data_IF_749135203311
#
_entry.id   IF_749135203311
#
_cell.length_a   1.000
_cell.length_b   1.000
_cell.length_c   1.000
_cell.angle_alpha   90.00
_cell.angle_beta   90.00
_cell.angle_gamma   90.00
#
_symmetry.space_group_name_H-M   'P 1'
#
loop_
_entity.id
_entity.type
_entity.pdbx_description
1 polymer ?
#
# COMPACT_ATOMS: atom_id res chain seq x y z
N UNK A 1 4.21 -6.72 27.27
CA UNK A 1 3.58 -6.24 26.21
C UNK A 1 4.53 -7.41 24.64
N UNK A 2 3.73 -7.85 23.94
CA UNK A 2 4.69 -8.35 22.70
C UNK A 2 4.83 -7.20 21.69
N UNK A 3 6.50 -6.96 22.22
CA UNK A 3 7.12 -6.36 21.25
C UNK A 3 7.21 -6.46 19.73
N UNK A 4 7.13 -5.38 18.89
CA UNK A 4 6.79 -5.96 17.34
C UNK A 4 8.74 -5.06 17.36
N UNK A 5 9.41 -6.18 16.97
CA UNK A 5 10.59 -6.05 16.43
C UNK A 5 10.58 -5.35 15.11
N UNK A 6 11.29 -4.12 14.94
CA UNK A 6 11.54 -3.22 13.66
C UNK A 6 10.40 -2.87 12.88
N UNK A 7 9.50 -1.99 14.23
CA UNK A 7 8.35 -1.17 13.79
C UNK A 7 8.11 -0.65 12.70
N UNK A 8 9.19 0.60 12.58
CA UNK A 8 9.52 0.82 11.24
C UNK A 8 9.46 0.36 10.09
N UNK A 9 9.73 -0.59 10.30
CA UNK A 9 9.53 -1.16 8.37
C UNK A 9 8.46 -1.97 8.39
N UNK A 10 7.26 -1.77 8.95
CA UNK A 10 5.83 -2.11 8.81
C UNK A 10 5.18 -0.64 7.90
N UNK A 11 6.16 0.47 8.38
CA UNK A 11 5.56 1.87 8.09
C UNK A 11 5.53 2.16 6.59
N UNK A 12 4.84 1.74 5.44
CA UNK A 12 4.84 2.79 4.28
C UNK A 12 3.85 4.41 4.29
N UNK A 13 4.92 5.53 4.61
CA UNK A 13 4.98 6.08 4.83
C UNK A 13 4.98 7.16 3.37
N UNK A 14 3.45 7.70 3.54
CA UNK A 14 2.37 8.34 2.30
C UNK A 14 1.99 9.72 2.68
N UNK A 15 2.20 10.59 1.08
CA UNK A 15 1.54 11.96 0.91
C UNK A 15 0.51 11.51 -0.46
N UNK A 16 -0.36 11.47 -0.69
CA UNK A 16 -1.06 11.24 -1.89
C UNK A 16 -2.20 12.62 -2.20
N UNK A 17 -2.21 13.27 -1.21
CA UNK A 17 -3.60 13.99 -1.59
C UNK A 17 -3.19 14.91 -2.23
N UNK A 18 -4.01 15.46 -3.28
CA UNK A 18 -4.52 16.49 -4.72
C UNK A 18 -3.74 17.48 -4.42
N UNK A 19 -3.75 18.04 -3.69
CA UNK A 19 -3.37 19.79 -2.85
C UNK A 19 -1.48 19.61 -2.33
N UNK A 20 -1.30 18.45 -2.18
CA UNK A 20 0.40 17.97 -1.75
C UNK A 20 1.38 18.96 -2.77
N UNK A 21 2.04 19.84 -1.90
CA UNK A 21 3.35 20.85 -1.96
C UNK A 21 4.93 20.16 -2.38
N UNK A 22 5.30 20.60 -3.45
CA UNK A 22 6.49 19.97 -3.37
C UNK A 22 7.61 19.55 -2.25
N UNK A 23 6.92 20.92 -1.58
CA UNK A 23 8.24 21.03 -0.39
C UNK A 23 7.45 19.88 1.30
N UNK A 24 6.50 19.48 0.90
CA UNK A 24 5.88 18.71 1.80
C UNK A 24 5.89 17.47 1.22
N UNK A 25 6.43 17.00 -0.11
CA UNK A 25 7.12 15.93 -0.97
C UNK A 25 8.43 15.47 -0.30
N UNK A 26 9.27 16.56 -0.28
CA UNK A 26 10.55 16.80 0.37
C UNK A 26 10.55 16.20 2.06
N UNK A 27 9.66 17.10 2.37
CA UNK A 27 9.48 16.33 4.23
C UNK A 27 9.23 15.52 3.94
N UNK A 28 8.23 14.87 3.33
CA UNK A 28 7.88 13.19 3.56
C UNK A 28 8.70 12.41 3.83
N UNK A 29 10.06 12.64 2.53
CA UNK A 29 10.93 11.38 1.94
C UNK A 29 11.80 11.75 3.50
N UNK A 30 11.92 13.21 3.63
CA UNK A 30 13.38 13.39 4.82
C UNK A 30 12.65 12.81 6.33
N UNK A 31 10.97 12.92 6.37
CA UNK A 31 11.03 11.78 7.46
C UNK A 31 10.52 10.39 7.36
N UNK A 32 11.00 9.61 6.23
CA UNK A 32 10.91 8.57 5.92
C UNK A 32 12.32 8.25 6.02
N UNK A 33 13.12 8.66 5.66
CA UNK A 33 14.69 8.71 5.99
C UNK A 33 15.07 8.41 7.60
N UNK A 34 14.57 9.26 7.92
CA UNK A 34 14.77 10.06 9.58
C UNK A 34 14.46 8.62 10.70
N UNK A 35 13.25 8.43 10.47
CA UNK A 35 12.76 7.12 11.18
C UNK A 35 13.12 5.65 10.25
N UNK A 36 13.99 5.47 9.07
CA UNK A 36 14.09 4.22 8.26
C UNK A 36 12.98 3.18 8.05
N UNK A 37 11.83 4.57 7.41
CA UNK A 37 10.37 3.07 7.16
C UNK A 37 10.82 2.42 6.16
N UNK A 38 10.09 1.48 6.23
CA UNK A 38 10.07 1.25 5.06
C UNK A 38 10.02 1.26 3.42
N UNK A 39 8.96 2.31 3.15
CA UNK A 39 8.82 3.17 1.88
C UNK A 39 8.18 4.23 1.58
N UNK A 40 8.60 5.41 1.34
CA UNK A 40 7.90 6.72 0.98
C UNK A 40 7.12 6.51 -0.45
N UNK A 41 5.57 6.69 -0.04
CA UNK A 41 4.68 6.58 -1.26
C UNK A 41 4.11 8.02 -1.96
N UNK A 42 4.44 8.40 -2.87
CA UNK A 42 3.95 9.79 -3.66
C UNK A 42 3.69 9.60 -4.66
N UNK A 43 3.24 10.38 -5.07
CA UNK A 43 1.93 11.18 -6.15
C UNK A 43 3.59 11.26 -7.46
N UNK A 44 2.93 10.11 -8.83
CA UNK A 44 3.58 10.14 -9.58
C UNK A 44 4.84 11.11 -9.97
N UNK A 45 4.16 12.62 -10.46
CA UNK A 45 4.86 13.56 -11.06
C UNK A 45 5.92 13.67 -10.13
N UNK A 46 6.51 13.08 -8.77
CA UNK A 46 7.63 13.79 -7.96
C UNK A 46 8.77 12.34 -7.68
N UNK A 47 7.97 11.30 -8.40
CA UNK A 47 8.92 10.48 -8.30
C UNK A 47 10.55 10.71 -8.14
N UNK A 48 10.43 11.16 -9.74
CA UNK A 48 12.16 11.44 -9.96
C UNK A 48 12.67 12.53 -8.67
N UNK A 49 12.25 13.63 -8.12
CA UNK A 49 12.66 14.05 -7.38
C UNK A 49 12.92 13.17 -6.23
N UNK A 50 11.96 12.31 -5.76
CA UNK A 50 11.97 11.60 -4.52
C UNK A 50 13.46 10.17 -4.62
N UNK A 51 13.49 10.15 -5.92
CA UNK A 51 14.75 9.00 -6.15
C UNK A 51 15.87 9.84 -5.49
N UNK A 52 16.33 11.01 -6.32
CA UNK A 52 17.42 11.97 -5.81
C UNK A 52 17.47 12.11 -4.17
N UNK A 53 16.59 12.04 -3.71
CA UNK A 53 16.18 12.57 -2.04
C UNK A 53 16.94 11.23 -1.16
N UNK A 54 16.29 10.04 -1.85
CA UNK A 54 16.07 8.74 -1.09
C UNK A 54 18.00 7.60 -1.45
N UNK A 55 18.13 8.65 -2.56
CA UNK A 55 19.49 7.98 -3.11
C UNK A 55 20.43 6.79 -2.02
N UNK A 56 20.64 7.30 -0.95
CA UNK A 56 21.36 6.84 0.06
C UNK A 56 21.16 6.27 1.24
N UNK A 57 19.78 6.19 1.07
CA UNK A 57 18.66 5.65 1.94
C UNK A 57 18.40 4.34 1.69
N UNK A 58 17.98 3.28 2.89
CA UNK A 58 17.01 1.93 2.77
C UNK A 58 15.98 1.83 2.76
N UNK A 59 15.05 3.38 2.38
CA UNK A 59 13.78 3.78 1.95
C UNK A 59 13.57 3.25 0.57
N UNK A 60 12.36 2.23 0.14
CA UNK A 60 12.14 2.31 -0.92
C UNK A 60 11.40 3.05 -1.57
N UNK A 61 10.83 3.67 -2.65
CA UNK A 61 9.67 4.75 -3.33
C UNK A 61 8.72 3.78 -3.86
N UNK A 62 8.04 3.81 -3.35
CA UNK A 62 6.63 3.53 -3.69
C UNK A 62 5.96 4.24 -5.00
N UNK A 63 5.37 3.92 -6.11
CA UNK A 63 4.32 4.93 -6.99
C UNK A 63 2.56 3.75 -6.51
N UNK A 64 1.49 4.79 -6.73
CA UNK A 64 0.58 4.34 -6.67
C UNK A 64 -0.18 4.36 -8.57
N UNK A 65 -0.91 3.10 -8.77
CA UNK A 65 -1.15 2.93 -10.45
C UNK A 65 -2.74 3.02 -10.11
N UNK A 66 -3.15 4.10 -11.51
CA UNK A 66 -4.37 3.89 -11.76
C UNK A 66 -5.57 4.45 -10.44
N UNK A 67 -4.89 5.30 -9.75
CA UNK A 67 -5.05 5.71 -8.12
C UNK A 67 -5.98 6.96 -8.22
N UNK A 68 -7.04 7.03 -7.78
CA UNK A 68 -7.50 6.20 -6.63
C UNK A 68 -8.78 5.03 -7.10
N UNK A 69 -9.19 5.53 -8.17
CA UNK A 69 -10.94 4.69 -8.55
C UNK A 69 -10.77 3.54 -9.36
N UNK A 70 -9.22 3.12 -10.03
CA UNK A 70 -8.92 1.92 -10.65
C UNK A 70 -9.48 1.79 -11.79
N UNK A 71 -10.32 2.56 -12.31
CA UNK A 71 -11.01 2.19 -13.28
C UNK A 71 -9.99 2.60 -15.41
N UNK A 72 -9.07 3.25 -15.16
CA UNK A 72 -8.50 2.67 -16.49
C UNK A 72 -8.38 1.91 -17.08
N UNK A 73 -8.12 2.15 -18.57
CA UNK A 73 -7.83 0.66 -18.85
C UNK A 73 -6.34 0.22 -18.83
N UNK A 74 -6.33 -1.52 -19.23
CA UNK A 74 -5.08 -1.94 -18.51
C UNK A 74 -3.56 -1.60 -19.34
N UNK A 75 -4.22 -0.86 -20.51
CA UNK A 75 -2.80 -0.52 -21.35
C UNK A 75 -2.13 0.71 -20.75
N UNK A 76 -3.20 1.83 -19.99
CA UNK A 76 -2.94 2.81 -18.98
C UNK A 76 -2.31 2.58 -18.55
N UNK A 77 -2.95 1.68 -17.58
CA UNK A 77 -2.59 1.01 -16.32
C UNK A 77 -0.76 0.41 -16.17
N UNK A 78 -0.47 -0.63 -17.25
CA UNK A 78 0.64 -0.87 -17.82
C UNK A 78 1.59 0.00 -18.37
N UNK A 79 1.10 1.49 -18.93
CA UNK A 79 2.30 2.59 -19.09
C UNK A 79 2.49 3.01 -18.34
N UNK A 80 1.52 3.53 -17.22
CA UNK A 80 1.95 4.43 -15.61
C UNK A 80 2.75 3.14 -14.99
N UNK A 81 2.43 2.34 -15.03
CA UNK A 81 3.21 1.24 -14.26
C UNK A 81 5.11 1.67 -14.83
N UNK A 82 5.12 0.88 -15.88
CA UNK A 82 6.52 1.17 -16.44
C UNK A 82 6.97 2.65 -16.09
N UNK A 83 6.47 4.00 -15.98
CA UNK A 83 6.80 5.00 -16.53
C UNK A 83 7.25 5.08 -14.80
N UNK A 84 6.29 4.87 -14.06
CA UNK A 84 6.43 4.36 -12.36
C UNK A 84 8.29 4.26 -12.41
N UNK A 85 8.16 2.92 -12.49
CA UNK A 85 9.46 2.35 -12.38
C UNK A 85 10.80 2.58 -13.42
N UNK A 86 10.88 3.56 -14.65
CA UNK A 86 11.58 4.54 -14.97
C UNK A 86 12.49 5.61 -13.99
N UNK A 87 10.57 6.01 -13.23
CA UNK A 87 11.20 7.16 -12.66
C UNK A 87 12.09 6.98 -11.23
N UNK A 88 11.74 5.58 -10.94
CA UNK A 88 12.75 5.13 -9.56
C UNK A 88 11.80 4.09 -8.51
N UNK A 89 10.45 4.06 -9.15
CA UNK A 89 9.74 3.30 -8.04
C UNK A 89 10.14 2.04 -8.27
N UNK A 90 10.16 1.03 -6.64
CA UNK A 90 10.31 0.06 -6.05
C UNK A 90 9.45 -0.88 -6.03
N UNK A 91 8.33 0.08 -5.57
CA UNK A 91 6.71 -1.17 -5.25
C UNK A 91 5.50 0.01 -5.60
N UNK A 92 5.20 -0.97 -6.09
CA UNK A 92 3.34 -0.46 -7.01
C UNK A 92 2.28 -0.71 -6.44
N UNK A 93 1.64 0.42 -6.07
CA UNK A 93 0.21 0.15 -5.41
C UNK A 93 -0.93 0.79 -6.28
N UNK A 94 -1.14 -0.89 -7.59
CA UNK A 94 -2.35 -0.67 -8.43
C UNK A 94 -3.63 -0.57 -7.48
N UNK A 95 -4.83 0.10 -8.03
CA UNK A 95 -6.00 0.00 -7.96
C UNK A 95 -6.71 -0.96 -8.68
N UNK A 96 -7.52 -2.02 -8.20
CA UNK A 96 -8.27 -2.82 -9.04
C UNK A 96 -9.32 -1.96 -9.70
N UNK A 97 -9.67 -2.74 -10.77
CA UNK A 97 -10.69 -2.15 -11.64
C UNK A 97 -12.23 -2.66 -10.90
N UNK A 98 -12.93 -1.93 -9.94
CA UNK A 98 -14.04 -2.33 -8.90
C UNK A 98 -15.13 -2.52 -9.93
N UNK A 99 -15.42 -1.77 -11.06
CA UNK A 99 -16.21 -2.33 -11.83
C UNK A 99 -16.58 -3.44 -12.18
N UNK A 100 -15.06 -4.06 -13.20
CA UNK A 100 -15.18 -5.37 -13.08
C UNK A 100 -15.39 -6.28 -12.26
N UNK A 101 -14.60 -6.35 -11.09
CA UNK A 101 -15.45 -7.13 -10.01
C UNK A 101 -16.61 -7.06 -9.23
N UNK A 102 -17.66 -5.74 -9.64
CA UNK A 102 -18.97 -5.69 -9.23
C UNK A 102 -19.58 -6.32 -10.68
N UNK A 103 -19.16 -6.12 -11.56
CA UNK A 103 -20.04 -7.12 -12.86
C UNK A 103 -19.69 -8.65 -13.11
N UNK A 104 -18.92 -9.18 -12.20
CA UNK A 104 -18.54 -10.42 -12.18
C UNK A 104 -17.50 -10.91 -13.89
N UNK A 105 -16.88 -9.64 -14.01
CA UNK A 105 -16.05 -9.49 -15.28
C UNK A 105 -14.63 -9.98 -14.80
N UNK A 106 -14.67 -11.12 -13.86
CA UNK A 106 -13.16 -11.97 -13.35
C UNK A 106 -12.04 -12.20 -14.51
N UNK A 107 -12.48 -12.46 -15.96
CA UNK A 107 -11.26 -12.82 -16.46
C UNK A 107 -10.73 -11.67 -17.05
N UNK A 108 -11.35 -10.32 -17.51
CA UNK A 108 -11.24 -9.38 -17.93
C UNK A 108 -10.02 -8.56 -16.50
N UNK A 109 -10.68 -8.66 -15.21
CA UNK A 109 -10.21 -8.26 -13.66
C UNK A 109 -8.67 -9.18 -13.79
N UNK A 110 -8.87 -10.30 -13.90
CA UNK A 110 -7.63 -10.94 -13.59
C UNK A 110 -6.12 -10.41 -14.66
N UNK A 111 -6.78 -10.24 -16.24
CA UNK A 111 -5.85 -9.84 -16.96
C UNK A 111 -5.38 -8.62 -16.82
N UNK A 112 -6.29 -7.73 -16.27
CA UNK A 112 -5.67 -6.36 -15.68
C UNK A 112 -5.16 -6.29 -14.79
N UNK A 113 -4.55 -7.04 -13.68
CA UNK A 113 -3.70 -7.16 -12.18
C UNK A 113 -3.01 -7.83 -13.09
N UNK A 114 -2.97 -8.93 -13.83
CA UNK A 114 -1.68 -9.70 -14.54
C UNK A 114 -0.94 -9.19 -15.31
N UNK A 115 -1.16 -8.12 -16.14
CA UNK A 115 -0.87 -7.19 -17.13
C UNK A 115 0.01 -6.22 -16.25
N UNK A 116 -0.89 -5.52 -15.36
CA UNK A 116 0.02 -4.36 -14.18
C UNK A 116 1.40 -5.17 -13.61
N UNK A 117 1.18 -6.42 -12.93
CA UNK A 117 2.23 -7.43 -12.43
C UNK A 117 3.29 -8.09 -13.38
N UNK A 118 3.45 -8.19 -14.55
CA UNK A 118 3.85 -8.27 -15.32
C UNK A 118 5.29 -7.06 -15.51
N UNK A 119 4.34 -6.04 -16.12
CA UNK A 119 5.03 -4.93 -16.45
C UNK A 119 5.63 -4.17 -15.29
N UNK A 120 5.52 -4.79 -13.91
CA UNK A 120 6.18 -4.01 -12.65
C UNK A 120 7.46 -4.77 -12.36
N UNK A 121 7.77 -5.77 -13.05
CA UNK A 121 8.96 -6.53 -12.79
C UNK A 121 10.23 -6.22 -13.23
N UNK A 122 11.24 -6.47 -11.79
CA UNK A 122 11.53 -7.59 -11.43
C UNK A 122 10.66 -7.15 -10.13
N UNK A 123 9.56 -6.12 -9.38
CA UNK A 123 9.48 -5.33 -8.79
C UNK A 123 8.12 -6.09 -8.45
N UNK A 124 7.37 -5.93 -7.16
CA UNK A 124 6.23 -6.36 -6.36
C UNK A 124 5.10 -5.53 -6.50
N UNK A 125 3.84 -5.75 -7.27
CA UNK A 125 2.89 -4.98 -6.83
C UNK A 125 2.19 -5.49 -5.54
N UNK A 126 1.57 -4.64 -5.24
CA UNK A 126 0.39 -4.85 -4.39
C UNK A 126 -1.06 -4.28 -4.91
N UNK A 127 -2.14 -4.36 -4.58
CA UNK A 127 -3.42 -4.26 -4.94
C UNK A 127 -4.32 -4.15 -4.16
N UNK A 128 -4.71 -2.61 -4.32
CA UNK A 128 -5.79 -2.08 -3.63
C UNK A 128 -7.11 -2.49 -4.02
N UNK A 129 -7.94 -3.31 -3.09
CA UNK A 129 -8.86 -3.42 -3.71
C UNK A 129 -10.62 -2.92 -2.83
N UNK A 130 -9.75 -1.43 -2.04
CA UNK A 130 -11.26 -0.83 -2.19
C UNK A 130 -12.35 -1.59 -0.92
N UNK A 131 -12.00 -2.09 -0.14
CA UNK A 131 -12.62 -3.16 0.95
C UNK A 131 -14.20 -2.11 1.13
N UNK A 132 -13.91 -1.22 1.81
CA UNK A 132 -15.05 -0.39 1.67
C UNK A 132 -16.65 -0.23 1.22
N UNK A 133 -16.19 -0.85 -0.29
CA UNK A 133 -16.99 -0.72 -1.57
C UNK A 133 -17.36 -2.12 -1.71
N UNK A 134 -17.04 -3.66 -0.75
CA UNK A 134 -17.00 -5.01 -1.08
C UNK A 134 -17.46 -5.50 -0.23
N UNK A 135 -18.30 -6.32 -1.07
CA UNK A 135 -19.07 -7.43 -0.21
C UNK A 135 -18.51 -8.39 0.60
N UNK A 136 -18.52 -9.58 1.64
CA UNK A 136 -17.71 -10.72 1.92
C UNK A 136 -17.10 -12.00 0.86
N UNK A 137 -18.24 -11.63 -0.26
CA UNK A 137 -18.13 -12.69 -1.31
C UNK A 137 -16.73 -11.92 -2.60
N UNK A 138 -17.20 -10.77 -2.49
CA UNK A 138 -16.03 -9.98 -3.55
C UNK A 138 -14.76 -9.83 -3.04
N UNK A 139 -14.85 -9.83 -1.31
CA UNK A 139 -13.20 -9.83 -1.02
C UNK A 139 -12.83 -10.93 -1.04
N UNK A 140 -13.27 -12.09 -0.07
CA UNK A 140 -12.55 -13.59 -0.98
C UNK A 140 -12.70 -13.83 -2.56
N UNK A 141 -13.44 -13.32 -3.41
CA UNK A 141 -12.96 -13.66 -4.83
C UNK A 141 -11.98 -12.63 -5.65
N UNK A 142 -12.17 -11.54 -4.98
CA UNK A 142 -10.29 -10.66 -5.49
C UNK A 142 -9.31 -10.95 -4.96
N UNK A 143 -9.49 -11.59 -3.65
CA UNK A 143 -7.86 -12.32 -3.00
C UNK A 143 -7.63 -13.51 -4.05
N UNK A 144 -8.46 -14.10 -4.18
CA UNK A 144 -8.64 -15.86 -5.45
C UNK A 144 -7.53 -15.00 -6.67
N UNK A 145 -8.36 -14.26 -6.93
CA UNK A 145 -7.67 -13.67 -8.61
C UNK A 145 -6.43 -12.59 -8.35
N UNK A 146 -6.00 -11.96 -7.35
CA UNK A 146 -4.65 -11.40 -6.84
C UNK A 146 -3.68 -12.55 -6.58
N UNK A 147 -3.73 -13.26 -5.81
CA UNK A 147 -2.74 -14.60 -5.90
C UNK A 147 -2.70 -15.24 -7.15
N UNK A 148 -4.05 -15.68 -7.88
CA UNK A 148 -3.62 -15.93 -9.58
C UNK A 148 -2.90 -14.77 -10.35
N UNK A 149 -2.99 -13.86 -10.38
CA UNK A 149 -2.12 -12.73 -11.01
C UNK A 149 -0.63 -12.77 -10.35
N UNK A 150 -0.38 -13.54 -9.13
CA UNK A 150 1.18 -13.46 -8.72
C UNK A 150 1.34 -12.07 -8.01
N UNK A 151 0.19 -11.23 -7.55
CA UNK A 151 0.51 -9.81 -6.65
C UNK A 151 1.07 -10.19 -4.60
N UNK A 152 2.42 -9.37 -5.12
CA UNK A 152 2.90 -9.66 -3.59
C UNK A 152 1.82 -9.25 -2.56
N UNK A 153 1.00 -8.17 -2.34
CA UNK A 153 0.32 -7.92 -1.54
C UNK A 153 -1.24 -7.64 -1.91
N UNK A 154 -2.18 -8.01 -1.24
CA UNK A 154 -3.65 -7.59 -1.08
C UNK A 154 -3.59 -6.40 0.00
N UNK A 155 -3.68 -5.16 -0.72
CA UNK A 155 -4.17 -3.34 0.01
C UNK A 155 -5.48 -3.37 0.10
N UNK A 156 -5.91 -3.29 1.96
CA UNK A 156 -7.07 -2.44 2.20
C UNK A 156 -7.69 -1.61 1.15
N UNK A 157 -7.47 -0.14 1.02
CA UNK A 157 -8.02 1.43 1.11
C UNK A 157 -7.31 1.44 0.62
N UNK A 158 -7.61 2.79 -0.84
CA UNK A 158 -6.76 4.08 -1.08
C UNK A 158 -6.98 5.03 0.06
N UNK A 159 -7.88 5.21 0.71
CA UNK A 159 -7.84 6.18 1.49
C UNK A 159 -8.89 7.51 1.37
N UNK A 160 -9.53 7.28 0.12
CA UNK A 160 -10.14 7.94 -0.35
C UNK A 160 -11.72 7.70 -0.69
N UNK A 161 -12.57 6.27 -0.18
CA UNK A 161 -13.34 6.31 -0.16
C UNK A 161 -14.13 6.23 1.46
N UNK A 162 -14.94 6.03 1.71
CA UNK A 162 -15.74 6.30 2.82
C UNK A 162 -15.33 5.80 4.13
N UNK A 163 -14.43 4.54 3.59
CA UNK A 163 -14.29 3.83 5.04
C UNK A 163 -12.26 3.40 5.03
N UNK A 164 -11.63 3.10 5.78
CA UNK A 164 -10.34 2.94 5.55
C UNK A 164 -10.36 0.89 5.99
N UNK A 165 -8.90 0.67 6.72
CA UNK A 165 -8.82 -0.91 7.36
C UNK A 165 -9.48 -0.87 7.97
N UNK A 166 -10.55 -1.72 8.51
CA UNK A 166 -10.88 -3.09 9.51
C UNK A 166 -10.63 -4.38 10.16
N UNK A 167 -10.21 -4.39 10.85
CA UNK A 167 -9.47 -5.45 11.54
C UNK A 167 -10.24 -7.22 11.34
N UNK A 168 -11.62 -6.64 10.80
CA UNK A 168 -12.26 -8.17 10.64
C UNK A 168 -11.78 -8.54 8.85
N UNK A 169 -11.35 -7.25 7.94
CA UNK A 169 -11.09 -7.24 6.60
C UNK A 169 -9.49 -8.11 6.70
N UNK A 170 -8.75 -7.53 7.34
CA UNK A 170 -7.19 -8.25 7.77
C UNK A 170 -7.85 -9.73 8.48
N UNK A 171 -8.23 -9.87 9.12
CA UNK A 171 -8.33 -11.32 10.00
C UNK A 171 -8.78 -12.13 8.96
N UNK A 172 -9.72 -11.45 8.25
CA UNK A 172 -10.91 -12.88 6.70
C UNK A 172 -9.23 -12.78 5.77
N UNK A 173 -8.72 -12.10 5.29
CA UNK A 173 -7.29 -11.90 4.26
C UNK A 173 -6.48 -12.79 4.90
N UNK A 174 -6.20 -12.75 6.21
CA UNK A 174 -5.12 -13.69 7.09
C UNK A 174 -5.54 -14.94 6.90
N UNK A 175 -6.78 -15.71 7.08
CA UNK A 175 -6.97 -16.36 7.49
C UNK A 175 -7.34 -17.30 5.73
N UNK A 176 -7.47 -16.47 4.75
CA UNK A 176 -8.02 -17.15 3.23
C UNK A 176 -6.53 -16.91 2.57
N UNK A 177 -5.73 -16.02 2.78
CA UNK A 177 -4.44 -15.88 2.01
C UNK A 177 -3.46 -17.27 2.43
N UNK A 178 -3.44 -17.98 3.50
CA UNK A 178 -2.80 -18.73 3.77
C UNK A 178 -1.17 -18.83 3.11
N UNK A 179 -0.28 -17.58 3.58
CA UNK A 179 0.71 -17.38 3.23
C UNK A 179 0.77 -17.38 1.72
N UNK A 180 0.04 -16.91 0.74
CA UNK A 180 0.42 -16.86 -0.67
C UNK A 180 0.79 -15.53 -0.77
N UNK A 181 0.00 -14.73 -0.26
CA UNK A 181 0.22 -13.47 -0.60
C UNK A 181 0.08 -12.36 0.73
N UNK A 182 1.04 -11.44 0.83
CA UNK A 182 0.69 -10.18 2.58
C UNK A 182 -0.27 -9.88 1.98
N UNK A 183 -0.33 -9.25 3.16
CA UNK A 183 -1.92 -8.28 3.22
C UNK A 183 -1.05 -6.50 3.80
N UNK A 184 -1.63 -5.42 3.37
CA UNK A 184 -0.84 -4.21 3.83
C UNK A 184 -2.28 -3.21 4.18
N UNK A 185 -2.24 -2.98 5.27
CA UNK A 185 -3.23 -2.35 5.57
C UNK A 185 -3.37 -0.58 5.66
N UNK A 186 -4.13 -0.14 5.08
CA UNK A 186 -4.37 1.39 4.89
C UNK A 186 -5.38 2.30 5.16
N UNK A 187 -5.91 3.58 5.17
CA UNK A 187 -6.79 3.72 5.27
C UNK A 187 -7.14 4.30 6.62
N UNK A 188 -7.54 5.47 7.25
CA UNK A 188 -7.53 6.07 8.78
C UNK A 188 -6.63 5.51 9.44
N UNK A 189 -5.66 4.99 9.70
CA UNK A 189 -4.63 4.50 10.74
C UNK A 189 -3.99 5.70 11.32
N UNK A 190 -3.83 6.45 12.53
CA UNK A 190 -3.17 7.35 12.66
C UNK A 190 -2.78 7.24 14.16
N UNK A 191 -2.84 6.04 14.89
CA UNK A 191 -2.36 5.66 15.99
C UNK A 191 -1.38 4.48 16.23
N UNK A 192 -0.66 4.41 17.24
CA UNK A 192 0.39 3.46 17.62
C UNK A 192 -0.30 1.79 17.53
N UNK A 193 -1.23 2.41 18.43
CA UNK A 193 -2.33 0.71 19.09
C UNK A 193 -2.84 0.59 18.07
N UNK A 194 -3.98 1.35 17.00
CA UNK A 194 -4.39 1.40 15.36
C UNK A 194 -3.48 0.23 14.69
N UNK A 195 -2.10 0.27 14.29
CA UNK A 195 -1.40 -0.25 13.40
C UNK A 195 -0.70 -1.54 14.41
N UNK A 196 -0.63 -1.10 15.36
CA UNK A 196 -0.12 -3.06 16.27
C UNK A 196 -1.29 -3.95 16.12
N UNK A 197 -2.73 -3.14 15.97
CA UNK A 197 -3.99 -4.44 16.20
C UNK A 197 -3.79 -5.14 15.30
N UNK A 198 -3.92 -4.06 13.68
CA UNK A 198 -3.56 -4.07 12.60
C UNK A 198 -2.65 -5.87 12.19
N UNK A 199 -1.20 -4.85 12.67
CA UNK A 199 -0.17 -6.04 12.55
C UNK A 199 -0.15 -7.33 13.59
N UNK A 200 -0.93 -7.44 14.59
CA UNK A 200 -1.63 -8.75 15.06
C UNK A 200 -2.45 -9.87 14.70
N UNK A 201 -3.28 -8.90 14.05
CA UNK A 201 -4.21 -9.53 13.04
C UNK A 201 -3.69 -10.44 11.99
N UNK A 202 -2.75 -9.87 11.28
CA UNK A 202 -2.05 -10.33 9.76
C UNK A 202 -1.34 -9.25 9.15
N UNK A 203 -1.51 -8.23 9.31
CA UNK A 203 -1.21 -6.96 8.33
C UNK A 203 0.56 -7.28 8.60
N UNK A 204 0.99 -7.54 7.60
CA UNK A 204 2.46 -7.20 6.93
C UNK A 204 3.50 -5.75 6.76
N UNK A 205 1.96 -5.06 6.28
CA UNK A 205 2.88 -3.90 5.87
C UNK A 205 1.27 -2.72 6.84
N UNK A 206 1.66 -1.25 6.66
CA UNK A 206 0.85 -0.42 7.04
C UNK A 206 1.71 0.95 6.32
N UNK A 207 -0.67 1.19 5.30
CA UNK A 207 -0.12 2.56 4.85
C UNK A 207 -0.60 3.67 5.40
N UNK A 208 0.41 4.40 5.56
CA UNK A 208 -0.40 5.76 6.58
C UNK A 208 0.40 7.04 6.22
N UNK A 209 -0.20 8.24 6.46
CA UNK A 209 0.46 9.53 6.40
C UNK A 209 0.96 10.01 7.97
N UNK A 210 -0.01 9.46 8.90
CA UNK A 210 0.72 9.60 10.19
C UNK A 210 2.13 8.64 10.44
N UNK A 211 2.83 8.65 9.99
CA UNK A 211 3.78 7.50 10.40
C UNK A 211 5.18 8.30 11.14
N UNK A 212 5.17 9.33 11.25
CA UNK A 212 5.86 10.50 12.20
C UNK A 212 5.17 10.15 13.94
N UNK A 213 4.13 10.67 13.92
CA UNK A 213 2.70 10.33 14.80
C UNK A 213 3.34 8.70 15.42
N UNK A 214 2.83 8.01 15.05
CA UNK A 214 2.96 6.68 15.37
C UNK A 214 3.97 6.29 15.49
N UNK A 215 5.13 6.59 14.89
CA UNK A 215 6.48 6.03 15.27
C UNK A 215 6.97 7.20 16.80
N UNK A 216 6.95 8.39 17.18
CA UNK A 216 6.70 8.80 17.99
C UNK A 216 5.93 8.51 19.61
N UNK A 217 4.73 7.88 18.99
CA UNK A 217 4.13 7.18 20.04
C UNK A 217 4.90 5.79 20.50
N UNK A 218 5.03 5.02 19.24
CA UNK A 218 5.92 3.96 19.73
C UNK A 218 6.97 3.99 20.30
N UNK A 219 8.12 4.99 19.89
CA UNK A 219 9.30 5.24 20.19
C UNK A 219 9.56 5.98 22.08
N UNK A 220 7.72 6.46 22.32
CA UNK A 220 7.65 7.15 23.89
C UNK A 220 7.40 5.69 24.64
N UNK A 221 6.64 4.70 24.18
CA UNK A 221 6.51 3.38 24.82
C UNK A 221 7.75 2.90 25.59
N UNK A 222 8.26 2.47 24.27
CA UNK A 222 9.26 1.52 24.43
C UNK A 222 10.35 2.30 25.42
N UNK A 223 10.46 3.61 25.31
CA UNK A 223 11.68 4.28 26.13
C UNK A 223 10.93 4.37 27.52
N UNK A 224 9.75 4.16 28.01
CA UNK A 224 9.08 4.09 29.38
C UNK A 224 9.57 2.50 29.75
N UNK A 225 9.46 1.44 29.19
CA UNK A 225 9.78 0.58 29.61
C UNK A 225 11.29 -0.07 29.67
N UNK A 226 12.01 1.13 29.38
CA UNK A 226 13.65 1.08 29.83
C UNK A 226 14.01 1.77 31.00
#
# INVERSE_FOLDING_TARGET
MEEIKNFNKYIDHTILRPEATKQEIIQVCQEAIKYNFATCFLPPCYLKLAKEILKDSQVKLGAPISFPFGYQDTEIKVLETKKAIEEGAEEIDMVINISYLKSKEYDKLLEDISRVVEAAKPYGVKVIVETCYLTREEKIKILEIAIKAGCEYIKTSTGFGPKGAELEDIRLFKELAKDKIKIKASGGIRTYLQAKNLIIAGASRIGTSAGVKIMNEYLNLIGREK
#
